data_IF_409242941152
#
_entry.id   IF_409242941152
#
_cell.length_a   1.000
_cell.length_b   1.000
_cell.length_c   1.000
_cell.angle_alpha   90.00
_cell.angle_beta   90.00
_cell.angle_gamma   90.00
#
_symmetry.space_group_name_H-M   'P 1'
#
loop_
_entity.id
_entity.type
_entity.pdbx_description
1 polymer ?
#
# COMPACT_ATOMS: atom_id res chain seq x y z
N UNK A 1 39.43 53.35 -51.68
CA UNK A 1 38.84 52.48 -51.79
C UNK A 1 39.52 52.03 -49.80
N UNK A 2 38.82 53.08 -48.96
CA UNK A 2 39.45 53.23 -47.32
C UNK A 2 37.78 52.47 -46.62
N UNK A 3 38.85 52.01 -45.32
CA UNK A 3 38.20 51.11 -44.44
C UNK A 3 37.13 51.76 -44.19
N UNK A 4 35.81 50.41 -43.54
CA UNK A 4 34.77 50.11 -43.41
C UNK A 4 34.87 50.59 -41.33
N UNK A 5 35.55 51.77 -40.74
CA UNK A 5 35.55 51.77 -39.80
C UNK A 5 34.34 51.95 -38.73
N UNK A 6 33.50 51.24 -38.72
CA UNK A 6 32.46 50.99 -37.56
C UNK A 6 32.60 49.41 -37.04
N UNK A 7 33.80 49.05 -36.58
CA UNK A 7 33.79 48.10 -34.94
C UNK A 7 33.29 48.84 -33.95
N UNK A 8 32.15 49.36 -33.72
CA UNK A 8 31.71 49.66 -32.61
C UNK A 8 32.09 48.26 -31.39
N UNK A 9 32.87 48.76 -30.47
CA UNK A 9 33.20 47.70 -29.66
C UNK A 9 32.25 48.13 -28.18
N UNK A 10 30.93 46.98 -28.47
CA UNK A 10 30.00 47.40 -27.37
C UNK A 10 30.86 46.98 -25.80
N UNK A 11 31.63 48.58 -25.54
CA UNK A 11 32.32 48.42 -23.78
C UNK A 11 30.95 47.89 -22.97
N UNK A 12 31.24 46.58 -22.85
CA UNK A 12 30.53 45.61 -21.66
C UNK A 12 30.95 46.11 -20.19
N UNK A 13 31.77 46.70 -20.17
CA UNK A 13 32.24 46.99 -18.63
C UNK A 13 31.55 47.13 -17.71
N UNK A 14 30.16 47.37 -17.39
CA UNK A 14 29.31 47.25 -16.40
C UNK A 14 27.83 46.85 -16.79
N UNK A 15 28.22 45.35 -16.52
CA UNK A 15 27.32 44.62 -16.88
C UNK A 15 27.38 43.92 -15.44
N UNK A 16 26.96 44.33 -14.72
CA UNK A 16 26.29 43.57 -12.88
C UNK A 16 25.32 43.03 -13.02
N UNK A 17 25.53 41.57 -12.92
CA UNK A 17 24.10 40.32 -12.88
C UNK A 17 24.36 39.81 -11.24
N UNK A 18 23.25 41.19 -10.53
CA UNK A 18 22.95 40.93 -9.03
C UNK A 18 22.21 39.42 -9.24
N UNK A 19 23.04 38.45 -8.92
CA UNK A 19 22.22 37.29 -8.35
C UNK A 19 21.51 37.86 -7.28
N UNK A 20 20.12 38.04 -7.27
CA UNK A 20 19.47 38.12 -6.10
C UNK A 20 19.19 36.82 -5.95
N UNK A 21 19.40 36.20 -4.68
CA UNK A 21 19.43 35.05 -3.86
C UNK A 21 17.99 34.57 -3.00
N UNK A 22 16.81 33.97 -2.83
CA UNK A 22 15.76 34.13 -1.96
C UNK A 22 15.96 35.22 -0.88
N UNK A 23 15.20 36.11 -0.62
CA UNK A 23 14.74 36.99 0.18
C UNK A 23 14.82 36.60 1.68
N UNK A 24 15.29 37.08 2.89
CA UNK A 24 15.41 35.99 4.30
C UNK A 24 14.42 35.81 4.27
N UNK A 25 13.66 36.39 4.08
CA UNK A 25 12.02 35.90 4.59
C UNK A 25 11.62 34.71 4.03
N UNK A 26 11.76 34.32 2.42
CA UNK A 26 11.77 33.29 1.62
C UNK A 26 12.08 31.82 2.11
N UNK A 27 13.81 32.29 2.55
CA UNK A 27 14.49 31.47 3.03
C UNK A 27 13.66 30.26 4.18
N UNK A 28 13.42 31.62 5.48
CA UNK A 28 12.93 31.13 6.59
C UNK A 28 11.92 30.12 6.32
N UNK A 29 11.01 30.82 5.54
CA UNK A 29 9.71 30.04 5.40
C UNK A 29 9.66 28.23 4.66
N UNK A 30 11.22 28.50 3.70
CA UNK A 30 11.55 27.50 3.06
C UNK A 30 11.57 26.28 4.44
N UNK A 31 13.02 26.49 5.03
CA UNK A 31 13.10 26.08 5.97
C UNK A 31 11.97 25.57 6.96
N UNK A 32 11.68 26.45 7.42
CA UNK A 32 10.31 25.78 8.35
C UNK A 32 9.29 24.47 7.97
N UNK A 33 8.88 24.79 6.40
CA UNK A 33 8.29 24.21 5.31
C UNK A 33 8.73 22.73 5.65
N UNK A 34 10.39 22.52 5.23
CA UNK A 34 11.28 21.60 5.08
C UNK A 34 11.19 20.92 6.29
N UNK A 35 11.64 21.40 7.49
CA UNK A 35 11.20 21.29 8.87
C UNK A 35 9.98 20.50 9.50
N UNK A 36 8.86 21.35 8.78
CA UNK A 36 7.41 20.31 9.70
C UNK A 36 7.48 19.09 8.44
N UNK A 37 7.92 19.21 6.93
CA UNK A 37 7.93 17.64 6.28
C UNK A 37 8.53 16.57 6.99
N UNK A 38 9.97 16.81 7.37
CA UNK A 38 10.89 16.19 8.39
C UNK A 38 10.22 15.42 9.61
N UNK A 39 9.51 16.59 10.33
CA UNK A 39 9.03 15.97 11.65
C UNK A 39 7.52 15.11 11.17
N UNK A 40 6.78 15.27 10.36
CA UNK A 40 5.36 14.12 9.90
C UNK A 40 6.08 12.97 9.43
N UNK A 41 7.17 13.09 8.66
CA UNK A 41 7.96 11.52 8.36
C UNK A 41 8.15 10.23 9.68
N UNK A 42 8.56 11.07 10.38
CA UNK A 42 9.62 10.47 11.63
C UNK A 42 8.10 9.60 12.77
N UNK A 43 6.70 9.40 12.63
CA UNK A 43 5.35 8.46 12.91
C UNK A 43 5.00 7.90 11.95
N UNK A 44 5.47 7.49 10.87
CA UNK A 44 5.36 6.45 10.10
C UNK A 44 5.33 5.27 10.44
N UNK A 45 5.28 4.60 11.64
CA UNK A 45 4.93 3.61 11.79
C UNK A 45 3.64 2.16 11.80
N UNK A 46 3.80 1.82 10.24
CA UNK A 46 2.75 1.03 9.87
C UNK A 46 2.67 -0.89 10.82
N UNK A 47 3.05 -0.34 12.14
CA UNK A 47 3.33 -1.72 13.12
C UNK A 47 2.06 -2.38 12.71
N UNK A 48 1.75 -3.61 12.36
CA UNK A 48 0.28 -4.56 12.44
C UNK A 48 0.92 -5.11 13.90
N UNK A 49 -0.69 -4.23 14.23
CA UNK A 49 -1.44 -4.50 15.88
C UNK A 49 -1.92 -5.49 16.32
N UNK A 50 -1.14 -6.37 15.77
CA UNK A 50 -1.31 -8.09 16.52
C UNK A 50 -0.58 -8.66 17.59
N UNK A 51 -1.02 -7.42 18.87
CA UNK A 51 -0.50 -7.56 20.40
C UNK A 51 -0.79 -9.05 20.67
N UNK A 52 0.00 -9.26 21.76
CA UNK A 52 0.42 -11.08 21.57
C UNK A 52 -1.04 -10.92 22.83
N UNK A 53 -1.69 -10.04 23.57
CA UNK A 53 -2.70 -10.25 24.24
C UNK A 53 -3.64 -10.45 23.61
N UNK A 54 -4.04 -10.03 22.36
CA UNK A 54 -5.04 -10.50 21.53
C UNK A 54 -5.59 -12.10 21.27
N UNK A 55 -4.03 -12.36 21.26
CA UNK A 55 -4.36 -14.01 21.10
C UNK A 55 -4.89 -14.63 22.43
N UNK A 56 -5.32 -15.71 22.27
CA UNK A 56 -6.27 -16.56 23.35
C UNK A 56 -5.82 -18.15 23.36
N UNK A 57 -5.20 -18.44 24.34
CA UNK A 57 -4.73 -19.94 24.15
C UNK A 57 -6.08 -20.21 24.90
N UNK A 58 -7.06 -21.33 24.08
CA UNK A 58 -8.09 -22.37 24.31
C UNK A 58 -7.66 -23.52 25.23
N UNK A 59 -7.69 -23.74 26.40
CA UNK A 59 -7.11 -25.36 27.04
C UNK A 59 -8.93 -26.26 26.59
N UNK A 60 -8.42 -27.43 26.01
CA UNK A 60 -9.46 -28.11 25.66
C UNK A 60 -9.31 -29.54 24.22
N UNK A 61 -9.84 -30.17 24.31
CA UNK A 61 -9.92 -31.11 23.89
C UNK A 61 -10.61 -30.73 21.82
N UNK A 62 -9.21 -30.97 20.93
CA UNK A 62 -10.27 -30.65 19.43
C UNK A 62 -10.79 -31.63 19.40
N UNK A 63 -12.55 -30.94 19.07
CA UNK A 63 -13.79 -31.81 19.08
C UNK A 63 -13.50 -31.60 17.28
N UNK A 64 -13.29 -32.94 16.72
CA UNK A 64 -13.48 -33.29 15.32
C UNK A 64 -14.96 -32.47 15.10
N UNK A 65 -15.24 -31.71 13.40
CA UNK A 65 -16.42 -31.45 13.10
C UNK A 65 -17.41 -32.65 13.07
N UNK A 66 -17.19 -33.70 12.62
CA UNK A 66 -18.21 -34.89 12.57
C UNK A 66 -18.94 -34.42 11.40
N UNK A 67 -20.03 -34.81 11.97
CA UNK A 67 -21.17 -34.63 10.76
C UNK A 67 -21.84 -32.97 11.11
N UNK A 68 -21.09 -32.57 11.86
CA UNK A 68 -21.74 -31.13 11.74
C UNK A 68 -20.91 -30.11 10.85
N UNK A 69 -19.98 -30.71 10.49
CA UNK A 69 -19.44 -29.56 8.80
C UNK A 69 -20.13 -29.33 7.66
N UNK A 70 -20.23 -28.68 7.43
CA UNK A 70 -21.05 -28.22 6.25
C UNK A 70 -19.88 -28.28 4.72
N UNK A 71 -20.18 -28.97 3.48
CA UNK A 71 -18.95 -28.62 2.75
C UNK A 71 -19.44 -27.62 1.57
N UNK A 72 -18.26 -27.25 1.54
CA UNK A 72 -18.16 -26.37 0.77
C UNK A 72 -17.98 -26.55 -0.65
N UNK A 73 -18.87 -26.54 -1.33
CA UNK A 73 -19.49 -27.04 -2.86
C UNK A 73 -18.61 -26.66 -4.13
N UNK A 74 -18.13 -26.69 -4.69
CA UNK A 74 -17.20 -26.57 -5.74
C UNK A 74 -18.21 -27.20 -7.08
N UNK A 75 -17.98 -27.07 -8.20
CA UNK A 75 -18.16 -27.23 -9.82
C UNK A 75 -17.57 -28.87 -9.87
N UNK A 76 -16.36 -28.62 -9.87
CA UNK A 76 -15.12 -29.68 -9.85
C UNK A 76 -13.84 -29.52 -8.53
N UNK A 77 -13.04 -30.64 -8.67
CA UNK A 77 -11.79 -30.54 -7.48
C UNK A 77 -10.68 -29.96 -8.15
N UNK A 78 -11.07 -29.45 -9.74
CA UNK A 78 -9.41 -29.01 -10.53
C UNK A 78 -10.55 -26.86 -11.03
N UNK A 79 -9.44 -25.74 -10.74
CA UNK A 79 -9.86 -24.86 -10.75
C UNK A 79 -11.58 -24.36 -11.04
N UNK A 80 -11.58 -24.42 -9.25
CA UNK A 80 -13.30 -24.31 -8.95
C UNK A 80 -12.85 -23.28 -7.75
N UNK A 81 -14.05 -22.32 -7.94
CA UNK A 81 -14.29 -21.47 -6.58
C UNK A 81 -15.54 -22.11 -6.04
N UNK A 82 -15.41 -22.11 -4.79
CA UNK A 82 -16.84 -22.44 -4.20
C UNK A 82 -18.26 -21.70 -4.21
N UNK A 83 -19.01 -21.55 -4.01
CA UNK A 83 -20.30 -20.81 -3.71
C UNK A 83 -19.46 -19.87 -2.27
N UNK A 84 -20.27 -18.35 -2.02
CA UNK A 84 -19.96 -18.07 -0.83
C UNK A 84 -20.24 -18.62 0.71
N UNK A 85 -19.41 -19.05 1.77
CA UNK A 85 -19.62 -19.29 3.00
C UNK A 85 -19.43 -18.54 3.56
N UNK A 86 -20.01 -19.09 4.72
CA UNK A 86 -20.60 -17.92 5.80
C UNK A 86 -19.26 -17.99 6.40
N UNK A 87 -18.54 -17.28 7.75
CA UNK A 87 -17.70 -17.03 9.09
C UNK A 87 -18.50 -17.08 9.76
N UNK A 88 -19.75 -17.27 10.32
CA UNK A 88 -20.46 -16.96 11.46
C UNK A 88 -20.11 -16.23 12.58
N UNK A 89 -18.85 -15.16 12.34
CA UNK A 89 -18.54 -13.84 12.70
C UNK A 89 -18.32 -13.09 12.14
N UNK A 90 -17.88 -11.77 12.59
CA UNK A 90 -17.53 -10.31 11.84
C UNK A 90 -16.26 -10.53 11.91
N UNK A 91 -15.37 -10.81 11.00
CA UNK A 91 -13.76 -11.04 10.40
C UNK A 91 -13.20 -9.49 10.27
N UNK A 92 -12.60 -8.73 11.03
CA UNK A 92 -12.16 -7.43 10.45
C UNK A 92 -10.41 -7.88 10.13
N UNK A 93 -10.47 -7.31 8.63
CA UNK A 93 -9.71 -7.10 8.32
C UNK A 93 -9.37 -5.71 7.27
N UNK A 94 -8.35 -4.94 7.48
CA UNK A 94 -7.47 -3.79 6.86
C UNK A 94 -8.80 -2.71 6.81
N UNK A 95 -9.12 -2.82 7.93
CA UNK A 95 -10.48 -1.63 8.43
C UNK A 95 -11.91 -1.94 7.99
N UNK A 96 -12.03 -3.14 7.20
CA UNK A 96 -13.11 -3.59 6.57
C UNK A 96 -13.74 -4.61 7.37
N UNK A 97 -15.21 -5.20 7.34
CA UNK A 97 -16.03 -6.17 8.02
C UNK A 97 -15.92 -7.02 7.10
N UNK A 98 -15.86 -8.51 7.30
CA UNK A 98 -16.01 -9.76 6.26
C UNK A 98 -16.79 -10.54 7.12
N UNK A 99 -18.11 -11.02 6.74
CA UNK A 99 -19.14 -11.93 7.28
C UNK A 99 -18.99 -13.39 6.29
N UNK A 100 -18.40 -12.76 4.93
CA UNK A 100 -18.54 -14.59 4.35
C UNK A 100 -17.02 -14.44 3.68
N UNK A 101 -16.93 -15.98 2.75
CA UNK A 101 -15.86 -16.19 2.36
C UNK A 101 -15.83 -17.02 0.52
N UNK A 102 -14.96 -17.24 0.35
CA UNK A 102 -14.80 -18.19 -0.91
C UNK A 102 -13.34 -18.74 -0.84
N UNK A 103 -13.36 -20.22 -1.24
CA UNK A 103 -12.49 -20.97 -1.29
C UNK A 103 -12.24 -21.07 -2.84
N UNK A 104 -11.08 -21.57 -2.85
CA UNK A 104 -10.59 -22.37 -4.49
C UNK A 104 -9.86 -23.58 -4.31
N UNK A 105 -10.45 -24.37 -5.01
CA UNK A 105 -9.51 -25.93 -5.18
C UNK A 105 -8.09 -25.70 -4.90
N UNK A 106 -7.30 -24.72 -5.90
CA UNK A 106 -6.03 -24.62 -5.42
C UNK A 106 -5.77 -24.07 -4.27
N UNK A 107 -6.08 -23.90 -3.09
CA UNK A 107 -5.89 -23.87 -1.73
C UNK A 107 -5.77 -22.42 -1.98
N UNK A 108 -7.04 -21.37 -2.19
CA UNK A 108 -6.93 -20.14 -2.08
C UNK A 108 -8.18 -19.65 -1.18
N UNK A 109 -8.36 -18.83 -0.18
CA UNK A 109 -9.60 -18.32 0.31
C UNK A 109 -9.21 -16.50 0.18
N UNK A 110 -10.78 -16.18 -0.46
CA UNK A 110 -10.75 -14.72 -0.89
C UNK A 110 -12.07 -14.44 0.34
N UNK A 111 -11.56 -12.63 0.89
CA UNK A 111 -12.75 -12.22 2.26
C UNK A 111 -13.66 -11.65 1.11
N UNK A 112 -14.64 -11.67 1.80
CA UNK A 112 -16.06 -11.42 1.23
C UNK A 112 -16.97 -12.16 -0.22
N UNK A 113 -17.76 -11.77 -0.77
CA UNK A 113 -18.77 -12.50 -1.65
C UNK A 113 -18.20 -12.23 -3.09
N UNK A 114 -17.42 -10.91 -3.89
CA UNK A 114 -16.73 -11.54 -4.83
C UNK A 114 -16.06 -12.50 -5.06
N UNK A 115 -16.35 -12.94 -6.12
CA UNK A 115 -15.07 -14.34 -6.65
C UNK A 115 -14.21 -13.81 -7.02
N UNK A 116 -12.70 -14.52 -6.80
CA UNK A 116 -11.70 -14.14 -7.26
C UNK A 116 -11.55 -13.98 -8.53
N UNK A 117 -10.48 -12.90 -8.80
CA UNK A 117 -10.44 -12.48 -10.11
C UNK A 117 -10.21 -14.34 -11.05
N UNK A 118 -9.30 -15.06 -10.64
CA UNK A 118 -8.76 -16.40 -11.54
C UNK A 118 -9.06 -17.57 -10.07
N UNK A 119 -9.58 -18.67 -10.55
CA UNK A 119 -9.43 -19.86 -10.00
C UNK A 119 -8.22 -20.51 -9.97
N UNK A 120 -7.19 -20.28 -10.74
CA UNK A 120 -5.70 -20.24 -10.45
C UNK A 120 -4.73 -19.13 -10.24
N UNK A 121 -5.66 -18.64 -9.22
CA UNK A 121 -4.59 -17.45 -8.67
C UNK A 121 -3.13 -18.42 -8.44
N UNK A 122 -1.77 -18.10 -9.06
CA UNK A 122 -0.66 -18.46 -8.60
C UNK A 122 0.20 -16.89 -7.83
N UNK A 123 0.54 -16.86 -7.02
CA UNK A 123 2.05 -16.04 -7.02
C UNK A 123 3.11 -16.76 -6.90
N UNK A 124 3.72 -16.13 -8.29
CA UNK A 124 4.62 -16.77 -8.55
C UNK A 124 6.44 -16.52 -8.02
N UNK A 125 6.10 -14.73 -6.38
CA UNK A 125 6.82 -15.17 -5.82
C UNK A 125 5.55 -14.44 -4.69
N UNK A 126 6.02 -15.11 -3.26
CA UNK A 126 4.72 -14.63 -2.30
C UNK A 126 5.03 -13.21 -2.21
N UNK A 127 3.32 -13.08 -2.41
CA UNK A 127 3.34 -11.42 -1.96
C UNK A 127 3.30 -11.13 -1.03
N UNK A 128 5.34 -10.51 -0.71
CA UNK A 128 5.15 -9.63 -0.08
C UNK A 128 5.06 -8.12 -0.17
N UNK A 129 4.01 -7.74 -0.58
CA UNK A 129 3.43 -6.06 -0.61
C UNK A 129 3.56 -6.12 0.59
N UNK A 130 4.48 -5.40 1.28
CA UNK A 130 5.22 -4.44 2.09
C UNK A 130 4.23 -3.15 2.04
N UNK A 131 2.39 -3.11 3.07
CA UNK A 131 1.95 -2.33 2.91
C UNK A 131 2.25 -1.22 3.76
#
# INVERSE_FOLDING_TARGET
>A
MAPDGRTGDLNISNFTITLIGPNLSDMKKMLLSIATLVLVVIQSSAQLNYNAYLTQNFSGTYTDLGTNGSIASTINKDDAVSTNQNIGFVFRYNGQNYTQFRLSTNGFIKLGNGAPSSTALFYATGNTTTG
#
